data_IF_728416755816
#
_entry.id   IF_728416755816
#
_cell.length_a   1.000
_cell.length_b   1.000
_cell.length_c   1.000
_cell.angle_alpha   90.00
_cell.angle_beta   90.00
_cell.angle_gamma   90.00
#
_symmetry.space_group_name_H-M   'P 1'
#
loop_
_entity.id
_entity.type
_entity.pdbx_description
1 polymer ?
#
# COMPACT_ATOMS: atom_id res chain seq x y z
N UNK A 1 6.02 19.64 -2.34
CA UNK A 1 5.57 18.27 -2.24
C UNK A 1 5.79 17.03 -3.46
N UNK A 2 6.67 16.16 -2.96
CA UNK A 2 6.87 15.16 -3.90
C UNK A 2 5.89 15.16 -4.90
N UNK A 3 6.01 14.39 -5.97
CA UNK A 3 5.04 13.97 -7.18
C UNK A 3 4.43 12.68 -6.55
N UNK A 4 5.21 11.75 -6.15
CA UNK A 4 5.06 10.53 -5.36
C UNK A 4 4.08 10.76 -4.17
N UNK A 5 4.32 11.51 -3.30
CA UNK A 5 3.62 12.13 -2.02
C UNK A 5 2.00 12.63 -2.48
N UNK A 6 1.80 13.27 -3.80
CA UNK A 6 0.80 13.96 -4.08
C UNK A 6 -0.04 12.99 -4.79
N UNK A 7 0.62 11.62 -5.49
CA UNK A 7 -0.33 10.65 -5.76
C UNK A 7 -0.50 9.55 -4.51
N UNK A 8 0.45 9.55 -3.59
CA UNK A 8 0.14 9.09 -2.26
C UNK A 8 -0.82 9.73 -1.96
N UNK A 9 -0.95 10.53 -1.22
CA UNK A 9 -2.52 11.54 -0.92
C UNK A 9 -3.73 11.39 -1.12
N UNK A 10 -3.60 11.31 -3.32
CA UNK A 10 -4.64 10.95 -3.72
C UNK A 10 -5.27 9.49 -3.58
N UNK A 11 -4.55 8.79 -3.57
CA UNK A 11 -4.83 7.03 -3.34
C UNK A 11 -5.77 6.67 -1.61
N UNK A 12 -4.86 7.77 -0.66
CA UNK A 12 -5.43 7.71 0.43
C UNK A 12 -6.76 8.53 0.33
N UNK A 13 -7.08 9.22 -0.10
CA UNK A 13 -8.31 10.08 -0.28
C UNK A 13 -9.25 9.19 -0.77
N UNK A 14 -8.75 8.31 -1.58
CA UNK A 14 -9.99 7.93 -2.62
C UNK A 14 -9.95 6.47 -1.80
N UNK A 15 -8.68 5.72 -1.03
CA UNK A 15 -9.10 5.05 -0.34
C UNK A 15 -10.53 4.79 1.38
N UNK A 16 -10.22 5.90 1.81
CA UNK A 16 -10.89 6.72 2.35
C UNK A 16 -12.46 6.93 2.20
N UNK A 17 -12.77 7.44 0.95
CA UNK A 17 -13.91 7.79 0.27
C UNK A 17 -14.91 6.37 0.30
N UNK A 18 -14.30 5.79 -0.49
CA UNK A 18 -14.62 4.28 -0.59
C UNK A 18 -15.00 3.56 0.54
N UNK A 19 -14.47 3.61 1.88
CA UNK A 19 -14.77 2.86 2.81
C UNK A 19 -15.68 3.36 3.90
N UNK A 20 -15.79 4.80 3.41
CA UNK A 20 -16.88 6.03 4.10
C UNK A 20 -18.11 5.33 3.63
N UNK A 21 -18.52 5.02 3.03
CA UNK A 21 -20.11 4.91 2.50
C UNK A 21 -20.56 3.26 2.73
N UNK A 22 -19.97 2.19 3.18
CA UNK A 22 -20.30 0.80 2.87
C UNK A 22 -19.28 -0.09 3.51
N UNK A 23 -18.76 0.07 4.84
CA UNK A 23 -17.21 -1.04 5.63
C UNK A 23 -17.85 -2.73 5.27
N UNK A 24 -16.66 -3.16 4.92
CA UNK A 24 -16.99 -4.87 5.07
C UNK A 24 -15.40 -5.36 4.91
N UNK A 25 -15.09 -5.97 5.26
CA UNK A 25 -13.49 -6.67 5.01
C UNK A 25 -13.26 -7.11 3.69
N UNK A 26 -14.16 -7.31 3.13
CA UNK A 26 -13.78 -7.48 1.65
C UNK A 26 -13.41 -6.49 0.66
N UNK A 27 -14.23 -5.26 1.49
CA UNK A 27 -13.97 -3.83 0.51
C UNK A 27 -12.57 -3.47 1.17
N UNK A 28 -12.39 -3.27 2.55
CA UNK A 28 -11.08 -3.03 3.07
C UNK A 28 -9.96 -4.03 2.30
N UNK A 29 -10.01 -5.23 2.06
CA UNK A 29 -8.93 -5.78 1.93
C UNK A 29 -9.01 -5.43 0.13
N UNK A 30 -9.97 -5.14 -0.71
CA UNK A 30 -9.83 -4.64 -2.34
C UNK A 30 -9.04 -3.47 -2.31
N UNK A 31 -9.54 -2.57 -1.70
CA UNK A 31 -9.24 -0.90 -1.32
C UNK A 31 -7.63 -1.07 -0.86
N UNK A 32 -7.41 -2.00 -0.06
CA UNK A 32 -5.34 -1.76 0.26
C UNK A 32 -5.04 -2.58 -0.79
N UNK A 33 -5.23 -3.87 -1.38
CA UNK A 33 -4.78 -3.99 -2.55
C UNK A 33 -4.22 -3.38 -3.65
N UNK A 34 -5.69 -2.70 -4.21
CA UNK A 34 -5.55 -1.27 -5.27
C UNK A 34 -4.54 -0.36 -4.91
N UNK A 35 -4.42 0.03 -3.25
CA UNK A 35 -3.89 1.22 -2.85
C UNK A 35 -2.57 0.49 -3.07
N UNK A 36 -1.82 -0.57 -3.06
CA UNK A 36 -0.76 -0.84 -2.94
C UNK A 36 0.36 -1.05 -4.25
N UNK A 37 -0.83 -1.58 -5.24
CA UNK A 37 -0.44 -1.69 -6.75
C UNK A 37 -0.42 -0.41 -7.31
N UNK A 38 -1.02 0.19 -6.66
CA UNK A 38 -0.91 1.97 -7.55
C UNK A 38 -0.14 2.62 -6.65
N UNK A 39 0.38 2.18 -5.57
CA UNK A 39 1.82 3.13 -4.87
C UNK A 39 2.70 2.34 -5.48
N UNK A 40 2.66 1.43 -5.54
CA UNK A 40 4.22 0.47 -6.55
C UNK A 40 4.09 1.23 -7.91
N UNK A 41 2.89 0.95 -8.49
CA UNK A 41 3.41 1.61 -10.11
C UNK A 41 4.19 3.07 -9.71
N UNK A 42 2.99 4.09 -9.11
CA UNK A 42 3.59 5.10 -8.96
C UNK A 42 5.22 5.40 -8.18
N UNK A 43 5.71 4.65 -7.58
CA UNK A 43 6.72 4.28 -6.65
C UNK A 43 7.63 3.90 -7.86
N UNK A 44 7.81 3.50 -9.17
CA UNK A 44 8.34 2.94 -10.39
C UNK A 44 8.65 3.43 -11.17
N UNK A 45 7.73 4.70 -11.31
CA UNK A 45 7.52 6.08 -12.01
C UNK A 45 7.75 7.05 -11.38
N UNK A 46 8.19 7.58 -10.39
CA UNK A 46 7.85 8.74 -9.38
C UNK A 46 9.34 8.72 -8.60
N UNK A 47 9.87 7.64 -8.28
CA UNK A 47 11.13 7.74 -7.32
C UNK A 47 12.33 7.20 -8.28
N UNK A 48 13.14 7.98 -8.68
CA UNK A 48 14.67 7.38 -8.66
C UNK A 48 15.49 6.59 -7.81
N UNK A 49 14.97 6.08 -7.13
CA UNK A 49 15.58 5.38 -5.52
C UNK A 49 15.84 4.29 -5.60
N UNK A 50 16.54 3.22 -5.23
CA UNK A 50 16.95 1.29 -5.88
C UNK A 50 15.83 0.58 -5.05
N UNK A 51 15.77 -0.40 -5.67
CA UNK A 51 14.39 -1.42 -5.12
C UNK A 51 14.17 -0.97 -3.34
N UNK A 52 15.23 -1.23 -3.01
CA UNK A 52 14.80 -1.17 -1.13
C UNK A 52 14.34 -0.03 -0.70
N UNK A 53 15.15 1.13 -1.31
CA UNK A 53 14.23 2.48 -0.94
C UNK A 53 13.07 2.48 -1.03
N UNK A 54 12.95 1.96 -2.68
CA UNK A 54 11.39 2.38 -3.33
C UNK A 54 10.71 1.07 -2.34
N UNK A 55 10.61 0.19 -2.08
CA UNK A 55 9.78 -0.38 -0.96
C UNK A 55 9.37 0.11 0.35
N UNK A 56 10.47 0.42 0.83
CA UNK A 56 10.25 1.15 2.05
C UNK A 56 9.67 2.10 2.29
N UNK A 57 9.18 3.44 1.02
CA UNK A 57 8.72 4.37 0.82
C UNK A 57 7.24 4.03 0.64
N UNK A 58 7.10 2.89 -0.25
CA UNK A 58 5.51 2.36 -0.52
C UNK A 58 4.98 1.78 0.67
N UNK A 59 5.83 0.89 1.62
CA UNK A 59 5.54 0.36 3.01
C UNK A 59 5.22 1.69 3.72
N UNK A 60 5.52 2.42 4.15
CA UNK A 60 5.27 3.64 4.84
C UNK A 60 4.34 4.84 4.70
N UNK A 61 3.77 4.66 2.77
CA UNK A 61 2.79 5.39 2.74
C UNK A 61 1.51 4.43 2.89
N UNK A 62 1.77 3.12 2.94
CA UNK A 62 0.58 2.28 2.66
C UNK A 62 0.17 1.83 4.94
N UNK A 63 1.37 2.20 5.19
CA UNK A 63 1.00 2.45 6.46
C UNK A 63 0.25 3.60 7.19
N UNK A 64 0.46 4.87 6.05
CA UNK A 64 0.03 6.02 6.90
C UNK A 64 -1.35 6.18 5.72
N UNK A 65 -1.81 5.51 5.14
CA UNK A 65 -2.95 5.44 4.44
C UNK A 65 -3.73 4.51 5.46
N UNK A 66 -3.24 3.43 5.80
CA UNK A 66 -3.89 2.66 6.89
C UNK A 66 -4.61 3.40 8.38
N UNK A 67 -3.54 4.26 8.71
CA UNK A 67 -4.38 4.86 9.72
C UNK A 67 -4.88 5.88 9.71
N UNK A 68 -5.14 6.65 8.20
CA UNK A 68 -5.95 7.65 8.00
C UNK A 68 -7.12 7.22 7.73
N UNK A 69 -7.44 5.56 7.24
CA UNK A 69 -8.38 4.64 6.97
C UNK A 69 -9.71 4.57 8.05
N UNK A 70 -11.00 5.30 7.95
CA UNK A 70 -11.98 5.10 9.08
C UNK A 70 -12.15 3.86 8.85
N UNK A 71 -12.25 3.25 10.47
CA UNK A 71 -12.61 1.72 10.61
C UNK A 71 -13.19 1.61 11.95
N UNK A 72 -14.28 0.55 11.54
CA UNK A 72 -15.45 0.59 12.58
C UNK A 72 -14.50 0.49 14.06
N UNK A 73 -15.26 0.63 15.48
CA UNK A 73 -14.69 0.78 16.53
C UNK A 73 -13.96 -0.45 16.73
N UNK A 74 -14.27 -1.63 16.22
CA UNK A 74 -13.87 -3.05 16.79
C UNK A 74 -12.70 -3.38 16.03
N UNK A 75 -12.66 -3.16 14.77
CA UNK A 75 -11.29 -3.39 14.31
C UNK A 75 -10.21 -1.94 14.57
N UNK A 76 -10.40 -1.12 14.70
CA UNK A 76 -9.95 0.33 15.35
C UNK A 76 -8.91 0.07 16.54
N UNK A 77 -10.27 -0.83 17.76
CA UNK A 77 -9.12 -1.51 18.94
C UNK A 77 -7.93 -2.58 18.50
N UNK A 78 -7.81 -3.17 17.18
CA UNK A 78 -6.75 -3.78 16.87
C UNK A 78 -6.04 -3.34 15.50
N UNK A 79 -6.30 -2.02 15.59
CA UNK A 79 -5.39 -1.25 14.44
C UNK A 79 -3.95 -1.58 14.39
N UNK A 80 -3.28 -1.23 15.70
CA UNK A 80 -1.92 -1.64 15.84
C UNK A 80 -1.31 -3.07 15.13
N UNK A 81 -1.87 -4.65 15.91
CA UNK A 81 -1.88 -5.48 15.09
C UNK A 81 -2.11 -5.62 13.52
N UNK A 82 -3.48 -4.64 13.45
CA UNK A 82 -4.25 -4.88 11.97
C UNK A 82 -2.74 -4.64 10.73
N UNK A 83 -2.39 -3.03 11.42
CA UNK A 83 -1.51 -2.48 10.37
C UNK A 83 0.04 -3.37 10.39
N UNK A 84 0.48 -3.90 10.98
CA UNK A 84 1.50 -4.69 11.55
C UNK A 84 0.98 -5.83 10.34
N UNK A 85 0.37 -6.73 10.02
CA UNK A 85 -0.08 -7.53 9.43
C UNK A 85 -0.40 -7.41 8.27
N UNK A 86 -0.77 -6.07 7.77
CA UNK A 86 -1.44 -5.68 6.49
C UNK A 86 0.29 -5.37 5.44
N UNK A 87 1.03 -4.71 6.67
CA UNK A 87 2.21 -4.25 6.40
C UNK A 87 3.19 -5.62 5.89
N UNK A 88 3.22 -6.61 6.87
CA UNK A 88 3.85 -7.88 6.39
C UNK A 88 3.51 -8.81 5.25
N UNK A 89 2.43 -8.60 5.14
CA UNK A 89 1.46 -9.11 3.94
C UNK A 89 2.20 -8.24 2.84
N UNK A 90 2.16 -6.83 2.74
CA UNK A 90 2.06 -6.28 1.51
C UNK A 90 4.00 -6.37 1.19
N UNK A 91 5.11 -6.61 2.43
CA UNK A 91 6.27 -7.15 2.33
C UNK A 91 6.85 -7.66 1.34
N UNK A 92 5.74 -8.87 1.84
CA UNK A 92 6.34 -10.21 1.43
C UNK A 92 5.73 -10.10 -0.25
N UNK A 93 4.48 -9.47 -0.40
CA UNK A 93 3.71 -9.30 -1.74
C UNK A 93 4.44 -8.67 -3.20
N UNK A 94 5.52 -7.42 -2.07
CA UNK A 94 6.16 -6.31 -3.20
C UNK A 94 7.78 -7.66 -3.38
N UNK A 95 7.87 -8.11 -2.02
CA UNK A 95 9.34 -9.09 -2.49
C UNK A 95 8.94 -10.48 -3.21
N UNK A 96 8.00 -10.89 -3.52
CA UNK A 96 7.20 -11.62 -4.53
C UNK A 96 7.61 -11.33 -5.65
N UNK A 97 6.93 -10.00 -6.04
CA UNK A 97 6.82 -9.46 -7.38
C UNK A 97 8.14 -8.92 -8.22
N UNK A 98 8.79 -8.60 -7.23
CA UNK A 98 10.11 -7.82 -7.24
C UNK A 98 11.08 -8.99 -7.44
N UNK A 99 11.59 -10.36 -6.97
CA UNK A 99 11.87 -11.32 -7.30
C UNK A 99 11.19 -12.33 -8.53
N UNK A 100 10.37 -12.28 -8.79
CA UNK A 100 9.66 -12.57 -10.11
C UNK A 100 10.18 -11.92 -12.01
N UNK A 101 10.01 -10.90 -11.72
CA UNK A 101 10.41 -9.63 -11.99
C UNK A 101 12.15 -9.83 -12.69
N UNK A 102 12.99 -10.28 -11.38
CA UNK A 102 14.13 -10.45 -11.37
C UNK A 102 14.87 -11.64 -12.28
N UNK A 103 13.86 -12.45 -11.76
CA UNK A 103 13.75 -13.65 -12.78
C UNK A 103 13.48 -13.36 -14.14
N UNK A 104 12.95 -13.06 -14.40
CA UNK A 104 12.54 -13.02 -15.93
C UNK A 104 13.42 -12.01 -16.66
N UNK A 105 13.72 -11.22 -16.11
CA UNK A 105 15.06 -10.25 -16.51
C UNK A 105 16.45 -11.21 -16.69
N UNK A 106 16.43 -12.38 -15.84
CA UNK A 106 18.33 -13.40 -15.78
C UNK A 106 17.88 -13.76 -16.76
N UNK A 107 16.53 -13.92 -17.69
CA UNK A 107 16.87 -15.32 -18.52
C UNK A 107 16.49 -14.22 -20.21
N UNK A 108 16.25 -13.51 -19.90
CA UNK A 108 16.58 -12.40 -21.42
C UNK A 108 18.50 -12.41 -21.55
#
# INVERSE_FOLDING_TARGET
MSPFQQRIDQLTSAAVTQLNGSFSVARLGQVLQQFLVQAMQAAAQLLANQGHEKKQLVLDALGKALDAIPLPWWLALIRPPLKNLVLTIADGAIEAIYSQFKEQLAHE
#
